data_IF_042643756641
#
_entry.id   IF_042643756641
#
_cell.length_a   1.000
_cell.length_b   1.000
_cell.length_c   1.000
_cell.angle_alpha   90.00
_cell.angle_beta   90.00
_cell.angle_gamma   90.00
#
_symmetry.space_group_name_H-M   'P 1'
#
loop_
_entity.id
_entity.type
_entity.pdbx_description
1 polymer ?
#
# COMPACT_ATOMS: atom_id res chain seq x y z
N UNK A 1 18.35 5.01 -35.07
CA UNK A 1 18.69 6.42 -34.37
C UNK A 1 17.38 6.89 -33.08
N UNK A 2 18.02 6.64 -31.74
CA UNK A 2 17.09 6.87 -30.88
C UNK A 2 16.98 8.40 -30.87
N UNK A 3 15.69 9.57 -31.41
CA UNK A 3 14.85 10.69 -31.56
C UNK A 3 15.17 10.99 -29.65
N UNK A 4 16.25 12.27 -29.98
CA UNK A 4 16.82 12.69 -28.36
C UNK A 4 15.47 13.83 -28.43
N UNK A 5 15.26 14.25 -26.84
CA UNK A 5 14.26 15.29 -26.22
C UNK A 5 14.59 16.25 -26.80
N UNK A 6 13.40 17.61 -27.46
CA UNK A 6 13.68 18.39 -28.27
C UNK A 6 14.63 18.66 -29.66
N UNK A 7 14.31 17.74 -30.18
CA UNK A 7 15.56 17.44 -31.37
C UNK A 7 17.36 17.92 -31.24
N UNK A 8 17.42 18.03 -29.82
CA UNK A 8 18.67 18.00 -29.36
C UNK A 8 19.86 17.40 -30.71
N UNK A 9 20.46 18.31 -30.89
CA UNK A 9 21.42 17.93 -32.03
C UNK A 9 23.33 18.18 -31.51
N UNK A 10 24.11 17.23 -31.10
CA UNK A 10 25.04 17.42 -30.39
C UNK A 10 25.58 15.73 -29.96
N UNK A 11 26.92 15.71 -29.59
CA UNK A 11 27.79 14.74 -29.28
C UNK A 11 26.80 14.07 -27.44
N UNK A 12 27.04 12.82 -26.67
CA UNK A 12 26.29 12.47 -26.07
C UNK A 12 26.64 13.10 -24.38
N UNK A 13 27.69 13.72 -24.52
CA UNK A 13 28.09 14.55 -23.40
C UNK A 13 27.69 15.91 -23.56
N UNK A 14 27.35 16.44 -24.35
CA UNK A 14 26.64 18.22 -24.23
C UNK A 14 24.89 17.89 -24.08
N UNK A 15 24.43 16.54 -24.91
CA UNK A 15 22.95 16.38 -24.42
C UNK A 15 22.56 16.12 -22.94
N UNK A 16 23.70 15.40 -22.23
CA UNK A 16 23.80 15.34 -20.64
C UNK A 16 23.71 16.33 -20.13
N UNK A 17 24.82 17.24 -20.27
CA UNK A 17 24.54 18.32 -19.73
C UNK A 17 23.48 19.64 -20.19
N UNK A 18 23.01 19.61 -21.16
CA UNK A 18 21.58 19.90 -21.14
C UNK A 18 20.63 19.55 -20.82
N UNK A 19 20.59 18.45 -20.66
CA UNK A 19 19.43 17.81 -19.79
C UNK A 19 19.58 18.31 -18.40
N UNK A 20 20.90 18.19 -17.75
CA UNK A 20 20.93 18.78 -16.50
C UNK A 20 20.84 20.44 -16.38
N UNK A 21 20.80 20.79 -17.32
CA UNK A 21 20.94 22.64 -17.29
C UNK A 21 19.16 22.95 -16.82
N UNK A 22 18.81 21.90 -17.49
CA UNK A 22 16.87 22.03 -18.10
C UNK A 22 16.10 21.64 -16.50
N UNK A 23 17.45 20.71 -16.10
CA UNK A 23 16.59 20.71 -14.89
C UNK A 23 16.91 21.34 -13.48
N UNK A 24 17.93 22.03 -13.55
CA UNK A 24 18.08 22.94 -12.77
C UNK A 24 17.55 24.30 -12.87
N UNK A 25 16.81 24.69 -13.86
CA UNK A 25 15.76 25.78 -14.56
C UNK A 25 14.76 25.48 -14.07
N UNK A 26 13.96 24.34 -14.32
CA UNK A 26 12.77 24.04 -13.87
C UNK A 26 12.40 23.84 -12.54
N UNK A 27 13.62 23.67 -11.56
CA UNK A 27 13.90 23.46 -9.98
C UNK A 27 13.98 25.46 -9.85
N UNK A 28 14.03 25.72 -10.49
CA UNK A 28 14.56 27.43 -10.08
C UNK A 28 12.91 28.02 -10.30
N UNK A 29 12.63 27.84 -11.70
CA UNK A 29 10.88 28.53 -12.00
C UNK A 29 9.93 27.91 -10.40
N UNK A 30 9.67 26.71 -10.60
CA UNK A 30 9.02 25.86 -9.21
C UNK A 30 9.23 26.33 -7.88
N UNK A 31 10.37 27.19 -7.83
CA UNK A 31 10.63 28.05 -6.07
C UNK A 31 10.35 29.48 -6.07
N UNK A 32 9.85 29.75 -8.05
CA UNK A 32 9.78 31.85 -7.64
C UNK A 32 7.81 31.54 -7.82
N UNK A 33 7.35 30.40 -7.96
CA UNK A 33 5.75 30.65 -8.08
C UNK A 33 5.04 30.18 -6.77
N UNK A 34 6.43 29.93 -5.67
CA UNK A 34 6.14 28.77 -4.47
C UNK A 34 6.16 30.19 -3.27
N UNK A 35 6.86 31.40 -3.99
CA UNK A 35 7.26 33.05 -2.78
C UNK A 35 6.24 33.25 -3.11
N UNK A 36 4.96 33.47 -3.63
CA UNK A 36 4.12 34.69 -4.09
C UNK A 36 3.06 34.59 -3.00
N UNK A 37 2.60 33.49 -2.49
CA UNK A 37 1.22 33.26 -1.55
C UNK A 37 1.40 33.19 0.27
N UNK A 38 2.20 34.34 0.47
CA UNK A 38 2.50 34.60 2.14
C UNK A 38 2.79 36.27 2.11
N UNK A 39 1.45 36.89 1.96
CA UNK A 39 0.88 38.17 3.02
C UNK A 39 -0.05 38.02 3.68
N UNK A 40 0.02 38.31 5.10
CA UNK A 40 -1.30 38.70 6.25
C UNK A 40 -2.24 37.93 6.90
N UNK A 41 -1.60 37.80 7.88
CA UNK A 41 -3.11 38.06 9.09
C UNK A 41 -1.84 37.71 10.51
N UNK A 42 -1.51 38.73 10.73
CA UNK A 42 -1.24 39.13 12.40
C UNK A 42 -2.42 39.17 13.39
N UNK A 43 -2.76 38.64 13.76
CA UNK A 43 -4.14 39.46 15.28
C UNK A 43 -3.85 38.11 16.21
N UNK A 44 -3.23 38.28 17.41
CA UNK A 44 -3.92 38.92 18.42
C UNK A 44 -4.22 37.76 19.50
N UNK A 45 -3.86 37.70 20.58
CA UNK A 45 -4.63 36.29 21.76
C UNK A 45 -5.42 37.50 22.44
N UNK A 46 -6.49 36.85 23.09
CA UNK A 46 -6.40 37.53 24.23
C UNK A 46 -7.07 35.88 25.17
N UNK A 47 -6.64 36.02 26.63
CA UNK A 47 -6.40 35.24 27.67
C UNK A 47 -7.72 35.11 28.15
N UNK A 48 -7.55 34.02 29.22
CA UNK A 48 -8.66 33.22 30.04
C UNK A 48 -9.00 34.41 30.74
N UNK A 49 -10.52 33.76 31.15
CA UNK A 49 -10.48 33.29 32.83
C UNK A 49 -11.40 32.66 33.02
N UNK A 50 -11.28 31.93 34.48
CA UNK A 50 -12.24 31.36 35.15
C UNK A 50 -13.72 30.35 35.78
N UNK A 51 -13.03 29.53 36.16
CA UNK A 51 -13.86 28.55 36.54
C UNK A 51 -15.57 28.63 37.01
N UNK A 52 -16.30 27.31 36.96
CA UNK A 52 -17.59 27.63 37.42
C UNK A 52 -17.59 26.05 38.23
N UNK A 53 -18.60 26.25 39.50
CA UNK A 53 -18.72 25.18 40.10
C UNK A 53 -19.58 24.57 40.47
N UNK A 54 -19.72 23.01 40.56
CA UNK A 54 -20.43 22.12 41.17
C UNK A 54 -22.18 21.83 41.11
N UNK A 55 -23.07 20.85 40.47
CA UNK A 55 -22.96 20.14 42.21
C UNK A 55 -23.33 18.60 41.83
N UNK A 56 -23.04 18.38 42.55
CA UNK A 56 -23.47 16.76 43.54
C UNK A 56 -25.03 16.22 42.98
N UNK A 57 -25.08 14.85 42.79
CA UNK A 57 -25.90 13.77 43.07
C UNK A 57 -26.40 12.55 42.42
N UNK A 58 -25.92 11.25 43.37
CA UNK A 58 -26.71 10.30 42.70
C UNK A 58 -26.24 9.33 43.48
N UNK A 59 -26.21 8.81 44.32
CA UNK A 59 -26.47 7.70 45.43
C UNK A 59 -27.04 6.29 44.60
N UNK A 60 -26.48 5.47 44.00
CA UNK A 60 -27.34 4.11 43.55
C UNK A 60 -27.14 3.39 44.88
N UNK A 61 -28.21 2.60 45.63
CA UNK A 61 -28.74 1.70 46.65
C UNK A 61 -28.07 0.37 45.76
N UNK A 62 -28.09 -0.65 46.69
CA UNK A 62 -27.86 -1.83 45.86
C UNK A 62 -28.78 -2.89 45.84
N UNK A 63 -29.77 -3.43 44.77
CA UNK A 63 -31.03 -4.00 44.25
C UNK A 63 -30.77 -5.24 44.81
N UNK A 64 -30.80 -5.59 45.79
CA UNK A 64 -31.24 -7.25 46.09
C UNK A 64 -32.23 -8.31 45.80
N UNK A 65 -31.76 -8.82 44.33
CA UNK A 65 -32.00 -9.43 43.28
C UNK A 65 -32.10 -11.05 43.67
N UNK A 66 -32.89 -11.79 44.42
CA UNK A 66 -32.57 -13.17 44.92
C UNK A 66 -33.36 -13.79 43.59
N UNK A 67 -32.98 -13.42 42.52
CA UNK A 67 -33.31 -14.84 41.37
C UNK A 67 -32.20 -15.75 41.63
N UNK A 68 -32.50 -17.28 42.23
CA UNK A 68 -32.56 -18.69 42.18
C UNK A 68 -32.27 -18.86 40.89
N UNK A 69 -31.36 -18.84 40.33
CA UNK A 69 -30.51 -19.83 38.90
C UNK A 69 -29.96 -21.11 39.58
N UNK A 70 -29.92 -22.40 38.69
CA UNK A 70 -30.00 -23.03 39.06
C UNK A 70 -28.33 -23.30 38.71
N UNK A 71 -27.69 -24.28 39.81
CA UNK A 71 -26.03 -24.06 40.04
C UNK A 71 -25.79 -24.36 38.63
N UNK A 72 -24.69 -23.62 38.21
CA UNK A 72 -23.85 -23.92 37.03
C UNK A 72 -22.90 -25.25 37.33
N UNK A 73 -23.17 -26.30 36.66
CA UNK A 73 -22.60 -27.67 36.39
C UNK A 73 -21.14 -27.54 35.69
N UNK A 74 -19.72 -27.44 35.97
CA UNK A 74 -19.11 -27.41 35.33
C UNK A 74 -19.27 -29.08 35.27
N UNK A 75 -19.74 -29.60 33.19
CA UNK A 75 -19.25 -30.56 33.34
C UNK A 75 -18.07 -30.81 32.62
N UNK A 76 -17.38 -31.59 33.27
CA UNK A 76 -15.86 -31.88 33.01
C UNK A 76 -16.27 -33.06 31.38
N UNK A 77 -16.05 -32.04 30.53
CA UNK A 77 -15.61 -32.91 29.30
C UNK A 77 -14.19 -33.21 29.18
N UNK A 78 -14.26 -34.90 29.38
CA UNK A 78 -13.32 -35.64 28.98
C UNK A 78 -13.30 -35.85 27.61
N UNK A 79 -12.08 -35.21 26.81
CA UNK A 79 -12.24 -35.75 25.51
C UNK A 79 -11.61 -36.71 25.53
N UNK A 80 -12.50 -37.72 24.70
CA UNK A 80 -12.64 -39.37 24.06
C UNK A 80 -11.21 -38.76 23.18
N UNK A 81 -10.22 -39.58 23.30
CA UNK A 81 -8.64 -39.67 22.32
C UNK A 81 -8.94 -39.57 20.80
N UNK A 82 -9.97 -38.75 20.45
CA UNK A 82 -9.83 -38.63 18.83
C UNK A 82 -8.19 -39.21 18.32
N UNK A 83 -8.58 -40.25 17.91
CA UNK A 83 -7.31 -40.61 17.05
C UNK A 83 -6.68 -39.56 15.91
N UNK A 84 -6.04 -38.75 15.91
CA UNK A 84 -5.86 -37.68 14.71
C UNK A 84 -5.92 -38.29 13.84
N UNK A 85 -7.05 -38.28 12.94
CA UNK A 85 -6.04 -39.29 11.31
C UNK A 85 -5.16 -38.10 10.94
N UNK A 86 -4.19 -38.16 11.00
CA UNK A 86 -3.30 -37.66 10.19
C UNK A 86 -3.17 -37.16 8.62
N UNK A 87 -4.52 -36.46 8.66
CA UNK A 87 -4.79 -35.59 7.28
C UNK A 87 -3.12 -35.20 6.99
N UNK A 88 -2.79 -36.25 5.81
CA UNK A 88 -1.74 -36.57 5.06
C UNK A 88 -2.11 -34.41 3.54
N UNK A 89 -1.99 -33.95 4.08
CA UNK A 89 -2.03 -32.55 3.23
C UNK A 89 -0.49 -32.77 2.72
N UNK A 90 -1.29 -33.35 1.28
CA UNK A 90 -0.09 -33.80 0.24
C UNK A 90 0.38 -32.84 0.00
N UNK A 91 -0.17 -30.65 0.06
CA UNK A 91 0.62 -30.30 -0.95
C UNK A 91 1.29 -28.70 0.54
N UNK A 92 2.82 -28.91 0.65
CA UNK A 92 2.89 -27.90 1.14
C UNK A 92 2.24 -26.87 0.93
N UNK A 93 2.44 -25.85 2.48
CA UNK A 93 1.65 -24.60 2.81
C UNK A 93 1.88 -23.62 1.73
N UNK A 94 3.17 -23.24 1.63
CA UNK A 94 3.23 -22.38 0.41
C UNK A 94 2.85 -22.36 -0.88
N UNK A 95 2.51 -23.93 -1.61
CA UNK A 95 2.39 -24.34 -2.56
C UNK A 95 0.93 -23.75 -2.86
N UNK A 96 0.14 -23.66 -1.74
CA UNK A 96 -1.36 -23.05 -1.77
C UNK A 96 -1.57 -21.45 -1.67
N UNK A 97 -0.29 -20.98 -1.20
CA UNK A 97 -0.14 -19.58 -1.51
C UNK A 97 0.10 -19.58 -2.78
N UNK A 98 1.10 -19.83 -3.53
CA UNK A 98 1.86 -19.67 -4.82
C UNK A 98 0.95 -19.78 -5.88
N UNK A 99 0.04 -21.16 -5.63
CA UNK A 99 -1.35 -21.30 -6.40
C UNK A 99 -2.15 -20.33 -6.26
N UNK A 100 -2.83 -19.50 -5.39
CA UNK A 100 -3.33 -18.52 -5.35
C UNK A 100 -2.56 -17.17 -5.96
N UNK A 101 -1.46 -16.97 -5.76
CA UNK A 101 -1.29 -15.82 -6.45
C UNK A 101 -1.15 -16.26 -8.13
N UNK A 102 -1.10 -17.31 -8.48
CA UNK A 102 -1.31 -17.64 -10.05
C UNK A 102 -2.64 -17.44 -10.11
N UNK A 103 -3.54 -17.86 -9.95
CA UNK A 103 -4.91 -17.85 -10.09
C UNK A 103 -5.44 -16.70 -10.21
N UNK A 104 -4.76 -15.92 -9.58
CA UNK A 104 -5.39 -14.18 -9.18
C UNK A 104 -4.46 -13.87 -10.22
N UNK A 105 -3.46 -14.14 -11.27
CA UNK A 105 -2.65 -12.96 -11.90
C UNK A 105 -4.01 -13.26 -13.32
N UNK A 106 -3.71 -11.91 -13.80
CA UNK A 106 -4.36 -11.24 -14.89
C UNK A 106 -3.50 -11.96 -16.07
N UNK A 107 -4.09 -12.57 -17.20
CA UNK A 107 -3.80 -12.54 -18.62
C UNK A 107 -3.19 -11.06 -19.00
N UNK A 108 -2.46 -11.64 -20.27
CA UNK A 108 -1.70 -9.67 -20.65
C UNK A 108 -3.08 -8.90 -21.35
N UNK A 109 -3.57 -9.62 -22.14
CA UNK A 109 -4.48 -9.31 -22.38
C UNK A 109 -6.27 -8.56 -22.34
N UNK A 110 -6.03 -9.07 -20.70
CA UNK A 110 -7.10 -8.69 -19.82
C UNK A 110 -6.40 -7.27 -18.91
N UNK A 111 -5.37 -6.85 -18.58
CA UNK A 111 -4.41 -6.53 -17.73
C UNK A 111 -5.18 -5.23 -17.69
N UNK A 112 -5.72 -4.13 -18.79
CA UNK A 112 -6.64 -2.91 -18.19
C UNK A 112 -7.65 -3.08 -17.75
N UNK A 113 -8.64 -4.02 -18.04
CA UNK A 113 -9.77 -4.67 -17.35
C UNK A 113 -9.78 -4.61 -16.16
N UNK A 114 -8.68 -5.77 -15.64
CA UNK A 114 -8.69 -6.20 -13.92
C UNK A 114 -8.11 -5.13 -13.25
N UNK A 115 -7.28 -3.90 -14.07
CA UNK A 115 -7.04 -2.73 -13.29
C UNK A 115 -8.04 -1.81 -13.01
N UNK A 116 -9.00 -1.52 -13.99
CA UNK A 116 -10.51 -0.83 -13.85
C UNK A 116 -11.57 -1.87 -13.09
N UNK A 117 -11.50 -2.65 -12.82
CA UNK A 117 -12.42 -3.29 -12.11
C UNK A 117 -12.29 -3.22 -10.37
N UNK A 118 -10.71 -3.57 -10.34
CA UNK A 118 -9.99 -3.27 -9.07
C UNK A 118 -10.00 -1.47 -8.51
N UNK A 119 -10.15 -1.02 -9.62
CA UNK A 119 -10.22 0.56 -9.85
C UNK A 119 -8.61 1.25 -9.31
N UNK A 120 -7.79 0.63 -9.95
CA UNK A 120 -6.28 0.65 -9.92
C UNK A 120 -6.10 1.66 -11.04
N UNK A 121 -6.88 1.04 -12.28
CA UNK A 121 -6.29 2.15 -13.55
C UNK A 121 -6.31 3.74 -13.54
N UNK A 122 -7.75 3.78 -12.46
CA UNK A 122 -7.74 5.81 -12.84
C UNK A 122 -6.80 6.38 -12.13
N UNK A 123 -6.03 5.82 -11.06
CA UNK A 123 -4.48 6.40 -9.59
C UNK A 123 -3.54 5.97 -10.82
N UNK A 124 -3.12 5.28 -11.78
CA UNK A 124 -2.24 5.08 -12.02
C UNK A 124 -2.22 5.80 -13.67
N UNK A 125 -3.22 5.50 -14.28
CA UNK A 125 -2.89 7.42 -15.63
C UNK A 125 -3.34 8.89 -15.10
N UNK A 126 -3.65 9.14 -13.89
CA UNK A 126 -3.18 10.15 -13.19
C UNK A 126 -2.05 11.01 -12.90
N UNK A 127 -1.13 9.86 -12.92
CA UNK A 127 0.00 9.48 -11.84
C UNK A 127 0.01 9.57 -10.42
N UNK A 128 -1.47 9.67 -9.76
CA UNK A 128 -1.98 9.43 -8.32
C UNK A 128 -0.92 8.63 -7.67
N UNK A 129 -0.63 7.27 -8.52
CA UNK A 129 -0.61 5.81 -7.36
C UNK A 129 1.07 6.46 -7.45
N UNK A 130 2.02 6.79 -7.81
CA UNK A 130 3.74 7.02 -7.99
C UNK A 130 3.57 8.51 -6.86
N UNK A 131 2.86 9.29 -7.11
CA UNK A 131 2.57 11.00 -6.22
C UNK A 131 2.18 10.19 -4.61
N UNK A 132 1.15 8.97 -4.31
CA UNK A 132 0.43 8.57 -3.44
C UNK A 132 1.81 7.94 -2.71
N UNK A 133 2.30 7.03 -3.48
CA UNK A 133 3.67 6.12 -2.85
C UNK A 133 4.57 7.06 -2.57
N UNK A 134 5.19 8.25 -3.38
CA UNK A 134 6.13 9.44 -2.35
C UNK A 134 5.51 10.33 -1.52
N UNK A 135 4.46 10.44 -0.91
CA UNK A 135 3.56 11.82 -0.74
C UNK A 135 3.94 11.04 0.78
N UNK A 136 5.19 11.94 1.46
CA UNK A 136 5.01 11.75 2.74
C UNK A 136 3.99 12.66 4.12
N UNK A 137 3.24 13.62 3.12
CA UNK A 137 2.04 14.11 3.72
C UNK A 137 1.23 13.73 4.69
N UNK A 138 1.34 12.93 5.66
CA UNK A 138 0.39 12.79 6.84
C UNK A 138 -0.38 13.88 7.29
N UNK A 139 -0.99 14.07 5.63
CA UNK A 139 -2.89 14.82 6.58
C UNK A 139 -3.69 14.06 6.34
N UNK A 140 -3.94 13.39 7.38
CA UNK A 140 -4.99 12.86 7.81
C UNK A 140 -6.23 14.05 7.07
N UNK A 141 -6.48 13.90 5.82
CA UNK A 141 -7.63 14.09 4.95
C UNK A 141 -8.92 13.73 5.95
N UNK A 142 -8.92 14.09 7.14
CA UNK A 142 -10.51 15.02 7.44
C UNK A 142 -11.04 14.98 5.33
N UNK A 143 -11.86 14.83 5.05
CA UNK A 143 -12.43 15.15 3.93
C UNK A 143 -13.07 15.92 4.40
N UNK A 144 -12.92 17.37 4.07
CA UNK A 144 -13.80 18.47 4.05
C UNK A 144 -14.58 17.52 3.76
N UNK A 145 -15.90 17.20 3.81
CA UNK A 145 -16.87 16.92 3.37
C UNK A 145 -17.87 17.76 3.20
N UNK A 146 -17.54 18.49 1.78
CA UNK A 146 -18.46 19.71 0.89
C UNK A 146 -19.68 18.58 0.76
N UNK A 147 -20.05 17.82 1.48
CA UNK A 147 -21.94 17.74 1.48
C UNK A 147 -22.28 19.09 2.08
N UNK A 148 -21.64 19.71 0.47
CA UNK A 148 -22.96 21.00 0.47
C UNK A 148 -24.08 20.11 1.05
N UNK A 149 -25.31 20.83 1.42
CA UNK A 149 -26.53 19.98 1.80
C UNK A 149 -27.01 20.18 0.01
N UNK A 150 -27.27 18.96 -0.25
CA UNK A 150 -28.21 19.00 -1.50
C UNK A 150 -29.41 19.75 -1.44
N UNK A 151 -29.70 20.40 -1.52
CA UNK A 151 -30.87 21.35 -1.32
C UNK A 151 -31.81 20.46 -2.36
N UNK A 152 -32.59 19.98 -1.76
CA UNK A 152 -34.03 19.17 -2.48
C UNK A 152 -34.67 19.42 -2.88
N UNK A 153 -34.19 20.17 -4.13
CA UNK A 153 -34.82 20.75 -5.02
C UNK A 153 -35.54 19.31 -6.23
N UNK A 154 -36.93 19.14 -5.45
CA UNK A 154 -38.07 18.60 -5.86
C UNK A 154 -37.43 17.00 -6.37
N UNK A 155 -36.43 16.67 -6.37
CA UNK A 155 -35.82 15.05 -7.40
C UNK A 155 -36.73 14.03 -6.54
N UNK A 156 -37.22 13.21 -7.37
CA UNK A 156 -37.55 11.66 -7.37
C UNK A 156 -36.53 11.10 -6.37
N UNK A 157 -37.21 10.54 -4.74
CA UNK A 157 -36.74 9.97 -4.55
C UNK A 157 -35.53 8.94 -4.53
N UNK A 158 -36.16 7.90 -5.47
CA UNK A 158 -35.28 6.92 -6.62
C UNK A 158 -34.20 7.68 -7.22
N UNK A 159 -34.08 9.16 -7.47
CA UNK A 159 -32.86 9.32 -7.90
C UNK A 159 -31.93 9.88 -6.94
N UNK A 160 -32.43 10.08 -5.57
CA UNK A 160 -31.21 10.44 -4.27
C UNK A 160 -30.93 8.75 -4.01
N UNK A 161 -31.65 8.05 -4.19
CA UNK A 161 -31.17 6.77 -3.54
C UNK A 161 -30.11 6.44 -4.42
N UNK A 162 -30.12 6.14 -5.57
CA UNK A 162 -29.57 6.00 -7.30
C UNK A 162 -28.05 6.87 -7.03
N UNK A 163 -28.00 8.38 -6.16
CA UNK A 163 -27.14 9.08 -6.02
C UNK A 163 -26.07 8.70 -4.99
N UNK A 164 -27.01 8.06 -3.56
CA UNK A 164 -26.44 7.70 -2.66
C UNK A 164 -25.70 6.39 -2.87
N UNK A 165 -26.30 4.93 -3.65
CA UNK A 165 -25.62 4.14 -4.26
C UNK A 165 -24.20 4.36 -4.63
N UNK A 166 -24.24 5.13 -5.74
CA UNK A 166 -23.33 5.37 -6.63
C UNK A 166 -22.37 5.87 -5.70
N UNK A 167 -22.05 6.91 -4.80
CA UNK A 167 -21.00 7.75 -4.07
C UNK A 167 -20.55 6.59 -2.83
N UNK A 168 -21.68 5.41 -2.66
CA UNK A 168 -21.02 4.32 -1.67
C UNK A 168 -20.52 3.19 -2.49
N UNK A 169 -20.76 3.16 -3.90
CA UNK A 169 -20.15 2.52 -4.90
C UNK A 169 -18.09 2.59 -5.19
N UNK A 170 -17.99 3.74 -5.06
CA UNK A 170 -17.02 5.22 -4.80
C UNK A 170 -16.36 5.30 -3.83
N UNK A 171 -16.94 5.55 -2.57
CA UNK A 171 -16.26 4.96 -1.69
C UNK A 171 -15.31 3.70 -1.26
N UNK A 172 -16.21 2.57 -1.49
CA UNK A 172 -15.89 0.80 -1.18
C UNK A 172 -14.55 0.64 -2.35
N UNK A 173 -14.81 0.90 -3.61
CA UNK A 173 -13.53 1.87 -4.83
C UNK A 173 -12.45 1.85 -4.12
N UNK A 174 -12.44 3.03 -3.73
CA UNK A 174 -11.49 4.42 -3.51
C UNK A 174 -10.65 3.61 -1.87
N UNK A 175 -11.51 3.60 -1.41
CA UNK A 175 -11.06 2.27 0.12
C UNK A 175 -10.38 0.95 -0.50
N UNK A 176 -10.94 0.58 -1.48
CA UNK A 176 -10.04 -0.94 -2.05
C UNK A 176 -9.03 -0.43 -2.35
N UNK A 177 -8.35 0.44 -3.44
CA UNK A 177 -7.47 1.35 -3.93
C UNK A 177 -6.44 1.94 -2.68
N UNK A 178 -7.05 2.44 -1.75
CA UNK A 178 -6.49 3.32 -0.54
C UNK A 178 -5.03 1.80 0.27
N UNK A 179 -6.47 0.41 0.24
CA UNK A 179 -5.58 -0.50 1.01
C UNK A 179 -4.35 -1.12 0.10
N UNK A 180 -4.88 -0.86 -1.17
CA UNK A 180 -3.77 -1.84 -2.18
C UNK A 180 -2.20 -0.98 -2.11
N UNK A 181 -2.79 0.25 -1.76
CA UNK A 181 -1.50 1.18 -2.07
C UNK A 181 -0.74 1.43 -0.56
N UNK A 182 -1.30 1.34 0.37
CA UNK A 182 -0.62 1.20 1.58
C UNK A 182 0.10 0.00 1.83
N UNK A 183 -0.97 -1.37 1.65
CA UNK A 183 0.08 -2.88 1.68
C UNK A 183 1.29 -2.64 0.72
N UNK A 184 1.24 -2.03 -0.45
CA UNK A 184 2.42 -1.73 -1.34
C UNK A 184 3.83 -0.59 -0.52
N UNK A 185 2.95 0.34 0.11
CA UNK A 185 3.83 1.28 0.74
C UNK A 185 4.65 0.34 2.24
N UNK A 186 3.74 -0.09 2.84
CA UNK A 186 4.30 -1.30 3.54
C UNK A 186 5.43 -2.34 3.04
N UNK A 187 5.33 -2.78 1.57
CA UNK A 187 6.28 -3.35 1.03
C UNK A 187 7.55 -2.58 0.33
N UNK A 188 7.71 -1.35 0.34
CA UNK A 188 8.74 -0.21 -0.15
C UNK A 188 9.46 0.16 0.82
N UNK A 189 8.67 0.29 2.18
CA UNK A 189 9.49 0.76 3.84
C UNK A 189 10.27 -0.45 4.32
N UNK A 190 9.53 -1.87 4.28
CA UNK A 190 10.43 -2.78 4.45
C UNK A 190 11.12 -3.41 3.67
N UNK A 191 11.09 -3.19 2.37
CA UNK A 191 12.24 -3.31 1.17
C UNK A 191 13.53 -2.02 1.49
N UNK A 192 13.29 -0.67 1.74
CA UNK A 192 14.24 0.04 2.18
C UNK A 192 14.85 -0.38 3.69
N UNK A 193 14.05 -0.96 4.88
CA UNK A 193 14.58 -1.38 5.56
C UNK A 193 15.45 -2.19 5.17
N UNK A 194 15.47 -3.54 4.17
CA UNK A 194 16.34 -4.48 3.83
C UNK A 194 17.48 -4.27 3.45
N UNK A 195 17.24 -2.85 2.41
CA UNK A 195 18.87 -1.84 1.91
C UNK A 195 19.50 -1.63 2.86
N UNK A 196 18.84 -0.66 3.79
CA UNK A 196 19.31 -0.09 5.17
C UNK A 196 20.14 -1.29 5.83
N UNK A 197 19.98 -2.54 6.20
CA UNK A 197 21.07 -3.15 6.44
C UNK A 197 22.08 -3.97 6.18
N UNK A 198 21.83 -4.15 4.70
CA UNK A 198 22.89 -4.65 3.74
C UNK A 198 23.78 -3.42 3.85
N UNK A 199 23.51 -2.14 3.50
CA UNK A 199 24.25 -1.06 3.96
C UNK A 199 24.86 -0.49 5.52
N UNK A 200 25.01 -1.51 6.61
CA UNK A 200 25.62 -1.54 7.81
C UNK A 200 24.80 -0.76 8.44
N UNK A 201 23.47 -0.72 8.40
CA UNK A 201 22.95 0.74 9.50
C UNK A 201 22.27 0.11 10.64
N UNK A 202 22.61 0.07 12.00
CA UNK A 202 22.37 -0.64 13.26
C UNK A 202 21.13 -1.73 12.95
N UNK A 203 20.91 -2.75 13.24
CA UNK A 203 19.93 -3.62 13.41
C UNK A 203 18.80 -3.09 14.30
N UNK A 204 18.95 -2.32 15.52
CA UNK A 204 18.02 -1.94 16.77
C UNK A 204 17.41 -0.88 15.62
N UNK A 205 17.96 -0.16 14.92
CA UNK A 205 17.40 1.25 14.59
C UNK A 205 16.73 0.76 13.65
N UNK A 206 16.88 -0.37 12.69
CA UNK A 206 16.41 -1.24 11.43
C UNK A 206 14.66 -1.82 11.83
N UNK A 207 14.91 -2.61 13.16
CA UNK A 207 13.77 -3.34 13.37
C UNK A 207 13.08 -2.54 14.09
N UNK A 208 13.02 -1.07 14.78
CA UNK A 208 12.36 -0.52 14.95
C UNK A 208 11.60 0.58 14.13
N UNK A 209 12.44 1.01 13.22
CA UNK A 209 11.54 1.50 12.06
C UNK A 209 10.38 0.47 11.44
N UNK A 210 10.75 -0.87 11.10
CA UNK A 210 9.68 -2.31 10.76
C UNK A 210 8.70 -2.32 12.07
N UNK A 211 8.44 -1.65 13.01
CA UNK A 211 8.08 -1.98 14.07
C UNK A 211 6.62 -0.86 13.94
N UNK A 212 7.23 0.24 13.15
CA UNK A 212 6.41 1.18 13.04
C UNK A 212 5.46 0.77 11.50
N UNK A 213 5.81 0.35 10.90
CA UNK A 213 5.32 -0.23 9.85
C UNK A 213 4.44 -0.87 9.67
N UNK A 214 4.82 -2.58 11.06
CA UNK A 214 3.82 -3.59 11.10
C UNK A 214 3.38 -3.76 12.18
N UNK A 215 3.37 -2.84 13.22
CA UNK A 215 2.71 -2.98 14.49
C UNK A 215 3.72 -3.13 15.69
N UNK A 216 3.47 -1.91 16.35
CA UNK A 216 4.45 -1.60 17.67
C UNK A 216 4.85 -2.55 18.58
N UNK A 217 4.08 -3.68 18.58
CA UNK A 217 4.05 -5.24 19.63
C UNK A 217 4.54 -6.05 18.81
N UNK A 218 5.64 -5.89 17.37
CA UNK A 218 6.10 -7.02 16.71
C UNK A 218 7.69 -7.51 17.58
N UNK A 219 7.32 -8.75 17.61
CA UNK A 219 9.04 -9.10 17.85
C UNK A 219 10.25 -8.91 17.55
N UNK A 220 11.29 -8.78 17.94
CA UNK A 220 12.46 -8.88 16.77
C UNK A 220 12.56 -9.95 15.95
N UNK A 221 12.34 -11.46 16.27
CA UNK A 221 11.86 -12.66 15.10
C UNK A 221 10.82 -12.33 14.07
N UNK A 222 9.81 -12.04 14.56
CA UNK A 222 8.98 -11.45 13.49
C UNK A 222 9.06 -10.06 12.68
N UNK A 223 9.62 -9.16 13.03
CA UNK A 223 10.64 -8.08 12.27
C UNK A 223 11.74 -8.30 11.28
N UNK A 224 12.38 -9.11 11.63
CA UNK A 224 13.41 -9.84 10.84
C UNK A 224 13.31 -10.99 9.60
N UNK A 225 12.13 -11.56 10.47
CA UNK A 225 11.45 -12.43 9.22
C UNK A 225 10.66 -11.38 7.87
N UNK A 226 10.07 -10.79 8.49
CA UNK A 226 9.27 -9.75 7.51
C UNK A 226 10.33 -9.39 6.85
N UNK A 227 11.66 -8.86 6.73
CA UNK A 227 12.58 -8.07 6.38
C UNK A 227 13.17 -9.31 5.00
N UNK A 228 12.84 -10.60 5.63
CA UNK A 228 13.58 -11.80 4.59
C UNK A 228 12.28 -11.89 3.46
N UNK A 229 10.98 -11.65 3.71
CA UNK A 229 10.29 -11.52 2.64
C UNK A 229 10.10 -10.80 2.67
N UNK A 230 10.73 -9.52 2.30
CA UNK A 230 10.88 -8.64 1.27
C UNK A 230 12.02 -8.09 0.58
N UNK A 231 13.02 -9.11 0.85
CA UNK A 231 13.94 -9.34 0.19
C UNK A 231 13.63 -10.84 -0.74
N UNK A 232 13.12 -11.38 -0.68
CA UNK A 232 12.49 -12.87 -1.22
C UNK A 232 11.53 -11.89 -2.20
N UNK A 233 10.75 -10.44 -1.95
CA UNK A 233 10.25 -10.18 -2.83
C UNK A 233 10.48 -9.23 -3.93
N UNK A 234 11.79 -8.59 -3.66
CA UNK A 234 12.43 -8.29 -4.39
C UNK A 234 13.08 -9.38 -5.61
N UNK A 235 13.38 -10.33 -5.17
CA UNK A 235 14.16 -11.44 -5.66
C UNK A 235 12.91 -11.67 -6.77
N UNK A 236 11.58 -12.11 -6.57
CA UNK A 236 10.84 -12.29 -7.39
C UNK A 236 10.21 -10.84 -7.82
N UNK A 237 10.31 -9.85 -7.95
CA UNK A 237 10.05 -8.49 -9.16
C UNK A 237 11.11 -8.82 -10.32
N UNK A 238 12.38 -9.26 -9.52
CA UNK A 238 13.57 -9.18 -10.59
C UNK A 238 13.38 -10.20 -11.62
N UNK A 239 12.79 -11.27 -11.04
CA UNK A 239 12.61 -12.53 -11.29
C UNK A 239 11.71 -12.52 -12.61
N UNK A 240 10.55 -12.13 -12.11
CA UNK A 240 9.45 -11.54 -13.00
C UNK A 240 9.88 -10.52 -14.22
N UNK A 241 10.76 -9.39 -14.04
CA UNK A 241 10.96 -8.22 -14.83
C UNK A 241 11.76 -9.05 -15.97
N UNK A 242 12.93 -9.52 -15.54
CA UNK A 242 13.81 -10.62 -16.14
C UNK A 242 13.24 -11.62 -17.45
N UNK A 243 11.93 -11.74 -16.92
CA UNK A 243 11.03 -12.92 -17.90
C UNK A 243 9.72 -12.56 -18.39
N UNK A 244 10.12 -11.32 -19.03
CA UNK A 244 8.96 -10.52 -19.54
C UNK A 244 8.06 -9.99 -19.12
N UNK A 245 7.42 -9.44 -17.89
CA UNK A 245 6.99 -8.82 -17.07
C UNK A 245 7.14 -7.39 -17.55
N UNK A 246 8.02 -7.42 -17.57
CA UNK A 246 9.27 -6.07 -17.02
C UNK A 246 8.41 -4.84 -16.37
N UNK A 247 8.06 -3.69 -16.70
CA UNK A 247 7.43 -3.13 -15.59
C UNK A 247 6.17 -3.26 -14.48
N UNK A 248 5.56 -4.24 -15.34
CA UNK A 248 4.41 -4.88 -14.66
C UNK A 248 4.77 -6.05 -13.86
N UNK A 249 5.95 -6.34 -13.52
CA UNK A 249 6.33 -7.19 -12.34
C UNK A 249 6.07 -6.49 -10.86
N UNK A 250 6.65 -5.37 -10.89
CA UNK A 250 5.99 -4.63 -9.40
C UNK A 250 4.26 -3.71 -9.41
N UNK A 251 3.78 -4.14 -10.30
CA UNK A 251 2.69 -3.48 -10.54
C UNK A 251 1.52 -4.80 -10.18
N UNK A 252 2.20 -6.02 -10.35
CA UNK A 252 1.68 -7.31 -10.01
C UNK A 252 1.34 -7.17 -7.96
N UNK A 253 1.92 -6.48 -7.58
CA UNK A 253 2.10 -6.57 -6.29
C UNK A 253 0.87 -6.16 -5.61
N UNK A 254 0.33 -4.48 -6.81
CA UNK A 254 -0.73 -4.18 -6.00
C UNK A 254 -1.84 -4.88 -6.54
N UNK A 255 -1.82 -5.61 -7.46
CA UNK A 255 -3.34 -6.04 -8.29
C UNK A 255 -2.85 -7.39 -6.94
N UNK A 256 -2.08 -8.24 -6.91
CA UNK A 256 -2.50 -9.15 -5.75
C UNK A 256 -3.19 -8.64 -4.40
N UNK A 257 -2.95 -7.59 -3.82
CA UNK A 257 -3.62 -6.51 -2.78
C UNK A 257 -2.64 -7.51 -1.71
N UNK A 258 -1.86 -8.08 -1.29
CA UNK A 258 -1.42 -8.78 -0.43
C UNK A 258 -0.83 -8.24 0.55
N UNK A 259 -0.92 -8.81 2.23
CA UNK A 259 -0.25 -8.65 3.05
C UNK A 259 1.37 -9.04 3.18
N UNK A 260 2.62 -8.26 4.06
CA UNK A 260 3.47 -8.87 3.93
C UNK A 260 3.84 -10.26 4.53
N UNK A 261 2.97 -10.57 5.45
CA UNK A 261 2.66 -11.85 6.17
C UNK A 261 2.03 -13.14 5.21
N UNK A 262 1.21 -12.74 3.90
CA UNK A 262 0.88 -13.91 3.11
C UNK A 262 2.60 -14.08 2.66
N UNK A 263 3.32 -13.30 2.19
CA UNK A 263 4.28 -14.20 0.88
C UNK A 263 5.47 -14.43 1.87
N UNK A 264 4.97 -14.59 3.29
CA UNK A 264 6.18 -15.17 4.32
C UNK A 264 5.93 -16.54 4.35
N UNK A 265 5.09 -17.05 3.97
CA UNK A 265 4.77 -18.70 3.59
C UNK A 265 5.81 -19.37 2.21
N UNK A 266 5.83 -18.48 1.30
CA UNK A 266 6.62 -18.57 0.25
C UNK A 266 7.90 -18.35 0.22
N UNK A 267 8.27 -17.42 1.05
CA UNK A 267 9.27 -17.13 1.69
C UNK A 267 10.05 -17.33 2.35
N UNK A 268 9.63 -18.89 2.69
CA UNK A 268 10.12 -19.82 4.06
C UNK A 268 10.41 -21.13 3.47
N UNK A 269 10.26 -21.38 1.76
CA UNK A 269 10.77 -22.06 0.54
C UNK A 269 11.07 -21.02 -0.87
N UNK A 270 12.15 -20.38 -0.71
CA UNK A 270 12.52 -19.30 -1.43
C UNK A 270 12.82 -19.89 -2.88
N UNK A 271 13.45 -20.97 -2.85
CA UNK A 271 14.32 -21.36 -4.31
C UNK A 271 12.91 -22.29 -5.03
N UNK A 272 12.06 -23.12 -3.96
CA UNK A 272 10.85 -24.18 -4.81
C UNK A 272 10.34 -23.12 -4.90
N UNK A 273 9.63 -21.95 -4.30
CA UNK A 273 8.54 -21.34 -4.79
C UNK A 273 8.82 -20.30 -5.61
N UNK A 274 10.10 -19.71 -5.40
CA UNK A 274 10.33 -18.49 -6.60
C UNK A 274 10.50 -19.43 -7.83
N UNK A 275 10.90 -20.21 -8.07
CA UNK A 275 11.26 -21.35 -9.34
C UNK A 275 9.65 -21.93 -9.74
N UNK A 276 8.62 -21.97 -9.17
CA UNK A 276 7.30 -22.38 -9.19
C UNK A 276 6.92 -21.38 -9.79
N UNK A 277 6.83 -20.34 -9.03
CA UNK A 277 6.36 -18.86 -9.54
C UNK A 277 7.04 -18.66 -11.17
N UNK A 278 7.68 -18.66 -11.08
CA UNK A 278 8.60 -17.74 -12.58
C UNK A 278 7.99 -18.96 -13.61
N UNK A 279 7.81 -20.85 -13.60
CA UNK A 279 7.41 -21.02 -14.16
C UNK A 279 6.02 -21.28 -14.63
N UNK A 280 5.40 -20.60 -14.09
CA UNK A 280 3.91 -20.73 -13.80
C UNK A 280 3.27 -19.10 -14.86
N UNK A 281 3.84 -18.26 -14.07
CA UNK A 281 3.96 -16.69 -13.84
C UNK A 281 4.45 -16.61 -15.66
N UNK A 282 5.31 -16.98 -15.66
CA UNK A 282 6.47 -16.41 -17.14
C UNK A 282 6.04 -16.81 -18.43
N UNK A 283 5.14 -17.66 -18.62
CA UNK A 283 4.16 -18.36 -19.75
C UNK A 283 3.74 -17.05 -20.71
N UNK A 284 3.67 -16.98 -22.08
CA UNK A 284 3.53 -16.02 -23.09
C UNK A 284 2.14 -15.66 -22.97
N UNK A 285 0.91 -16.61 -22.33
CA UNK A 285 -0.13 -16.06 -22.07
C UNK A 285 -0.18 -15.43 -21.34
N UNK A 286 0.38 -15.02 -20.00
CA UNK A 286 0.79 -13.91 -19.38
C UNK A 286 1.20 -12.55 -19.31
N UNK A 287 2.75 -13.00 -20.02
CA UNK A 287 3.70 -12.22 -20.12
C UNK A 287 3.63 -11.58 -22.28
N UNK A 288 2.96 -11.86 -23.02
CA UNK A 288 2.67 -11.25 -23.90
C UNK A 288 2.66 -10.01 -23.78
N UNK A 289 3.29 -9.30 -24.56
CA UNK A 289 3.62 -7.58 -24.87
C UNK A 289 2.21 -7.08 -26.16
N UNK A 290 0.95 -6.61 -25.15
CA UNK A 290 0.21 -5.44 -25.93
C UNK A 290 1.48 -4.08 -26.07
N UNK A 291 1.44 -4.18 -27.54
CA UNK A 291 2.68 -2.61 -27.43
C UNK A 291 1.95 -1.81 -27.40
N UNK A 292 2.88 -0.89 -26.73
CA UNK A 292 2.69 0.07 -26.09
C UNK A 292 1.70 1.51 -26.54
N UNK A 293 1.17 1.94 -25.56
CA UNK A 293 0.41 2.70 -25.51
C UNK A 293 -0.07 3.01 -23.61
N UNK A 294 1.41 2.73 -22.90
CA UNK A 294 0.44 2.82 -21.51
C UNK A 294 1.09 4.93 -21.23
N UNK A 295 0.27 5.24 -20.83
CA UNK A 295 -0.27 6.56 -20.42
C UNK A 295 -0.25 6.82 -19.42
N UNK A 296 0.51 6.17 -18.83
CA UNK A 296 0.78 6.42 -17.07
C UNK A 296 2.85 5.78 -16.85
N UNK A 297 3.27 6.81 -15.56
CA UNK A 297 4.66 6.32 -15.19
C UNK A 297 4.45 5.05 -14.39
N UNK A 298 5.27 4.02 -15.03
CA UNK A 298 5.82 2.43 -14.44
C UNK A 298 6.17 2.69 -12.57
N UNK A 299 5.64 1.93 -12.20
CA UNK A 299 5.78 1.67 -10.47
C UNK A 299 7.30 0.57 -10.75
N UNK A 300 8.24 1.66 -10.61
CA UNK A 300 9.67 0.96 -10.39
C UNK A 300 10.37 0.77 -9.20
N UNK A 301 10.29 0.00 -8.57
CA UNK A 301 10.27 -0.27 -7.18
C UNK A 301 11.92 0.33 -6.59
N UNK A 302 13.60 0.24 -7.53
CA UNK A 302 14.38 0.61 -7.08
C UNK A 302 14.47 2.39 -6.97
N UNK A 303 13.82 2.54 -8.27
CA UNK A 303 13.92 4.51 -8.47
C UNK A 303 12.56 4.60 -6.95
N UNK A 304 12.04 4.50 -6.46
CA UNK A 304 11.17 4.64 -5.24
C UNK A 304 11.47 4.25 -4.09
N UNK A 305 12.25 3.58 -4.07
CA UNK A 305 13.14 3.28 -2.65
C UNK A 305 14.35 4.14 -2.79
N UNK A 306 14.60 3.95 -3.60
CA UNK A 306 15.97 5.56 -3.83
C UNK A 306 15.67 6.41 -3.34
N UNK A 307 14.51 7.51 -3.97
CA UNK A 307 13.54 8.52 -3.79
C UNK A 307 13.07 8.44 -1.96
N UNK A 308 12.66 7.12 -1.61
CA UNK A 308 12.65 7.30 -0.40
C UNK A 308 13.90 7.46 0.69
N UNK A 309 14.68 7.00 0.34
CA UNK A 309 16.23 7.15 0.57
C UNK A 309 17.54 8.21 0.72
N UNK A 310 17.39 8.95 -0.49
CA UNK A 310 17.89 9.90 -0.85
C UNK A 310 17.21 11.16 -0.64
N UNK A 311 16.03 11.61 -0.12
CA UNK A 311 15.80 12.76 0.38
C UNK A 311 15.39 13.21 1.41
N UNK A 312 16.72 12.61 2.34
CA UNK A 312 17.45 12.69 3.64
C UNK A 312 18.97 12.99 3.64
N UNK A 313 19.36 13.26 2.99
CA UNK A 313 20.90 13.36 2.72
C UNK A 313 21.61 14.54 2.23
N UNK A 314 20.58 15.22 2.26
CA UNK A 314 20.72 17.13 1.48
C UNK A 314 20.91 17.73 2.99
#
# INVERSE_FOLDING_TARGET
MQSRVDHFEGTSAEYVSYLEQTIVNLRQQLQVHSSSSAINSVTAFPSSPAATESPERGRSAPIDNSDSYPPLRIVHFEPEPQQAKKRRCNNPAWMQSAKALIDETPRARNWDNVLMDKGIFDIMTTNGAVTHLLDNSFEPNTPKATTTPVEMENGDVLSYVKNYARATATRVRRASVSLALANFQKFLVLSSCAVLLDSGVPVAGVLDTVRICIGTNATDKYCKRTLRTAKYLNTLIDTLDMNGWGYRASELLLVWNRTPSFYYTLACSVNSSLEHLKDQLCREELTSYTADERNWTPIFVPSLIHNILHKHIE
#
